data_IF_003267149395
#
_entry.id   IF_003267149395
#
_cell.length_a   1.000
_cell.length_b   1.000
_cell.length_c   1.000
_cell.angle_alpha   90.00
_cell.angle_beta   90.00
_cell.angle_gamma   90.00
#
_symmetry.space_group_name_H-M   'P 1'
#
loop_
_entity.id
_entity.type
_entity.pdbx_description
1 polymer ?
#
# COMPACT_ATOMS: atom_id res chain seq x y z
N UNK A 1 -12.40 4.80 5.91
CA UNK A 1 -12.04 3.71 4.73
C UNK A 1 -12.28 4.47 3.39
N UNK A 2 -11.59 4.55 2.54
CA UNK A 2 -12.32 3.92 1.60
C UNK A 2 -12.52 3.01 0.94
N UNK A 3 -13.73 2.29 0.24
CA UNK A 3 -14.26 1.01 0.41
C UNK A 3 -13.91 0.56 -0.98
N UNK A 4 -13.18 -0.17 -0.86
CA UNK A 4 -12.47 -0.88 -2.17
C UNK A 4 -13.24 -2.02 -2.06
N UNK A 5 -14.44 -2.62 -3.35
CA UNK A 5 -14.99 -4.10 -3.64
C UNK A 5 -14.19 -4.93 -3.86
N UNK A 6 -14.96 -5.75 -3.90
CA UNK A 6 -14.16 -7.24 -4.16
C UNK A 6 -14.25 -7.58 -5.61
N UNK A 7 -15.43 -6.52 -6.08
CA UNK A 7 -15.23 -6.56 -8.37
C UNK A 7 -14.04 -5.72 -8.39
N UNK A 8 -13.62 -4.48 -7.91
CA UNK A 8 -12.88 -3.34 -7.92
C UNK A 8 -11.64 -3.43 -7.95
N UNK A 9 -11.50 -4.54 -6.78
CA UNK A 9 -9.87 -5.35 -5.96
C UNK A 9 -9.63 -5.96 -7.35
N UNK A 10 -10.22 -6.90 -7.85
CA UNK A 10 -10.26 -8.06 -8.99
C UNK A 10 -9.59 -7.22 -10.12
N UNK A 11 -10.55 -6.21 -10.23
CA UNK A 11 -10.06 -5.14 -11.61
C UNK A 11 -8.95 -4.54 -11.65
N UNK A 12 -7.94 -4.15 -10.41
CA UNK A 12 -6.95 -3.65 -9.74
C UNK A 12 -6.07 -4.33 -10.80
N UNK A 13 -4.88 -3.84 -11.75
CA UNK A 13 -3.58 -4.37 -12.03
C UNK A 13 -2.86 -4.77 -10.82
N UNK A 14 -1.68 -5.54 -11.65
CA UNK A 14 -0.45 -5.85 -10.05
C UNK A 14 0.02 -5.00 -9.73
N UNK A 15 0.41 -3.84 -10.32
CA UNK A 15 1.22 -2.44 -9.97
C UNK A 15 -0.10 -1.75 -8.77
N UNK A 16 -0.73 -1.78 -8.33
CA UNK A 16 -1.76 -1.57 -7.61
C UNK A 16 -1.32 -1.80 -6.20
N UNK A 17 -0.71 -2.90 -6.24
CA UNK A 17 -0.40 -3.98 -4.86
C UNK A 17 0.98 -3.71 -4.25
N UNK A 18 1.27 -3.04 -3.39
CA UNK A 18 2.82 -2.87 -2.58
C UNK A 18 3.55 -4.23 -2.75
N UNK A 19 3.22 -5.09 -2.17
CA UNK A 19 3.88 -6.33 -1.68
C UNK A 19 2.91 -7.66 -2.64
N UNK A 20 4.37 -8.00 -3.27
CA UNK A 20 3.57 -9.58 -3.69
C UNK A 20 2.19 -9.52 -4.69
N UNK A 21 2.62 -9.51 -5.64
CA UNK A 21 1.48 -9.98 -6.51
C UNK A 21 0.55 -10.27 -7.12
N UNK A 22 1.30 -11.89 -6.69
CA UNK A 22 0.37 -13.26 -6.37
C UNK A 22 -0.41 -12.85 -5.37
N UNK A 23 0.04 -12.42 -4.01
CA UNK A 23 -0.93 -12.22 -2.54
C UNK A 23 -1.64 -10.99 -3.14
N UNK A 24 -1.59 -9.99 -4.11
CA UNK A 24 -2.30 -8.58 -3.81
C UNK A 24 -2.43 -8.23 -2.65
N UNK A 25 -1.42 -8.34 -1.80
CA UNK A 25 -1.07 -7.51 -0.45
C UNK A 25 -0.96 -5.71 -0.88
N UNK A 26 -1.60 -5.06 0.47
CA UNK A 26 -1.05 -3.36 0.58
C UNK A 26 -1.87 -3.16 -0.74
N UNK A 27 -3.19 -2.85 -0.75
CA UNK A 27 -3.72 -2.18 -1.60
C UNK A 27 -3.03 -0.67 -1.97
N UNK A 28 -2.38 -0.05 -2.88
CA UNK A 28 -2.09 1.03 -2.96
C UNK A 28 -2.18 2.08 -4.40
N UNK A 29 -3.98 1.94 -4.59
CA UNK A 29 -4.33 2.28 -6.28
C UNK A 29 -4.80 4.39 -5.86
N UNK A 30 -4.86 4.51 -4.59
CA UNK A 30 -4.73 6.00 -3.96
C UNK A 30 -4.27 6.46 -3.20
N UNK A 31 -4.27 7.67 -2.61
CA UNK A 31 -3.75 8.54 -1.55
C UNK A 31 -3.91 7.47 -0.17
N UNK A 32 -5.51 7.73 -0.17
CA UNK A 32 -5.88 6.71 1.40
C UNK A 32 -5.69 5.11 1.41
N UNK A 33 -5.31 4.86 0.43
CA UNK A 33 -5.24 3.16 0.63
C UNK A 33 -3.66 3.32 0.69
N UNK A 34 -2.73 3.86 -0.04
CA UNK A 34 -1.39 4.03 0.30
C UNK A 34 -0.86 4.23 1.99
N UNK A 35 -1.94 5.07 2.52
CA UNK A 35 -1.69 5.65 3.45
C UNK A 35 -1.98 4.46 4.81
N UNK A 36 -3.20 3.87 4.59
CA UNK A 36 -3.57 2.78 4.83
C UNK A 36 -2.21 1.03 5.06
N UNK A 37 -1.68 1.15 3.73
CA UNK A 37 -0.77 0.43 3.76
C UNK A 37 0.48 0.40 4.37
N UNK A 38 0.59 1.92 4.64
CA UNK A 38 1.85 2.00 5.30
C UNK A 38 1.48 1.90 6.89
N UNK A 39 0.68 2.16 7.42
CA UNK A 39 0.15 1.79 8.70
C UNK A 39 -0.35 0.57 9.05
N UNK A 40 -0.80 -0.18 7.68
CA UNK A 40 -1.17 -1.91 8.10
C UNK A 40 0.54 -2.74 8.36
N UNK A 41 1.43 -2.07 7.43
CA UNK A 41 2.55 -2.70 6.83
C UNK A 41 3.39 -2.44 8.42
N UNK A 42 3.32 -1.36 9.06
CA UNK A 42 3.94 -1.04 10.29
C UNK A 42 3.83 -2.26 11.43
N UNK A 43 1.92 -2.14 11.52
CA UNK A 43 1.54 -2.95 12.54
C UNK A 43 2.23 -5.35 12.10
N UNK A 44 2.03 -4.99 10.80
CA UNK A 44 1.80 -6.66 10.98
C UNK A 44 2.87 -7.25 9.67
N UNK A 45 3.90 -6.26 9.03
CA UNK A 45 4.65 -6.54 8.20
C UNK A 45 6.11 -7.02 8.61
N UNK A 46 6.71 -7.88 7.61
CA UNK A 46 8.02 -8.11 7.79
C UNK A 46 8.79 -6.72 7.52
N UNK A 47 10.01 -6.92 7.99
CA UNK A 47 10.78 -5.72 7.23
C UNK A 47 11.10 -5.73 6.07
N UNK A 48 10.90 -7.01 5.21
CA UNK A 48 10.89 -6.62 4.20
C UNK A 48 9.86 -6.62 3.30
N UNK A 49 8.92 -6.42 3.58
CA UNK A 49 7.15 -6.17 3.16
C UNK A 49 7.21 -4.65 3.67
N UNK A 50 7.94 -4.10 5.03
CA UNK A 50 8.08 -2.58 5.24
C UNK A 50 8.91 -1.75 4.20
N UNK A 51 10.26 -1.88 4.01
CA UNK A 51 10.49 -1.65 2.61
C UNK A 51 10.38 -1.44 1.36
N UNK A 52 9.82 -2.26 1.06
CA UNK A 52 8.69 -2.67 -0.20
C UNK A 52 7.48 -1.71 -0.04
N UNK A 53 6.87 -1.99 0.55
CA UNK A 53 5.44 -0.97 0.75
C UNK A 53 5.92 0.57 1.02
N UNK A 54 6.96 0.68 1.72
CA UNK A 54 7.77 1.92 1.85
C UNK A 54 8.29 2.90 0.11
N UNK A 55 8.90 1.41 -0.19
CA UNK A 55 9.38 2.75 -1.58
C UNK A 55 8.55 2.21 -2.64
N UNK A 56 7.38 1.70 -3.09
CA UNK A 56 6.22 1.84 -3.82
C UNK A 56 5.20 2.71 -3.51
N UNK A 57 4.95 3.22 -2.27
CA UNK A 57 4.42 4.25 -1.83
C UNK A 57 5.28 5.30 -2.16
N UNK A 58 6.19 5.61 -1.67
CA UNK A 58 7.10 6.89 -2.15
C UNK A 58 7.21 7.46 -3.92
N UNK A 59 7.47 6.17 -4.76
CA UNK A 59 7.40 5.89 -6.30
C UNK A 59 6.02 6.50 -6.66
N UNK A 60 5.30 5.85 -6.12
CA UNK A 60 3.53 6.05 -6.67
C UNK A 60 3.20 7.91 -6.00
N UNK A 61 3.30 7.72 -4.95
CA UNK A 61 3.29 9.10 -4.04
C UNK A 61 3.78 9.98 -3.27
N UNK A 62 5.05 10.94 -4.00
CA UNK A 62 6.25 11.31 -3.10
C UNK A 62 5.74 12.24 -2.36
N UNK A 63 4.45 13.27 -2.52
CA UNK A 63 4.11 14.14 -1.69
C UNK A 63 3.30 13.27 -0.16
N UNK A 64 3.23 11.70 -0.32
CA UNK A 64 3.08 10.92 1.03
C UNK A 64 4.33 11.04 2.02
N UNK A 65 3.85 11.71 3.36
CA UNK A 65 5.65 11.61 4.69
C UNK A 65 5.43 9.93 4.70
N UNK A 66 6.37 9.79 4.56
CA UNK A 66 6.59 7.85 5.25
C UNK A 66 7.21 8.18 6.57
N UNK A 67 7.16 8.63 6.89
CA UNK A 67 7.50 9.12 8.93
C UNK A 67 6.55 9.49 9.11
N UNK A 68 6.38 9.21 10.24
CA UNK A 68 5.30 9.83 11.60
C UNK A 68 6.48 10.76 12.19
N UNK A 69 5.99 12.14 11.86
CA UNK A 69 5.93 13.15 12.99
C UNK A 69 4.54 13.53 12.99
N UNK A 70 3.93 13.55 14.38
CA UNK A 70 2.76 14.40 14.95
C UNK A 70 3.64 15.80 15.30
#
# INVERSE_FOLDING_TARGET
>A
MAKLTAAKRRALPGSAFAVDHAKRKYPIQDKAHARNALARVAQHGTAAEKATVRRKVKAKYPSIKIGGKK
#
